data_IF_366824978976
#
_entry.id   IF_366824978976
#
_cell.length_a   1.000
_cell.length_b   1.000
_cell.length_c   1.000
_cell.angle_alpha   90.00
_cell.angle_beta   90.00
_cell.angle_gamma   90.00
#
_symmetry.space_group_name_H-M   'P 1'
#
loop_
_entity.id
_entity.type
_entity.pdbx_description
1 polymer ?
#
# COMPACT_ATOMS: atom_id res chain seq x y z
N UNK A 1 -15.99 6.66 12.82
CA UNK A 1 -15.08 6.26 13.26
C UNK A 1 -14.17 5.19 12.57
N UNK A 2 -12.64 5.43 12.30
CA UNK A 2 -12.36 4.03 11.54
C UNK A 2 -12.69 2.70 11.24
N UNK A 3 -12.40 2.41 12.80
CA UNK A 3 -12.96 0.73 13.23
C UNK A 3 -14.36 0.21 12.82
N UNK A 4 -15.15 1.50 12.71
CA UNK A 4 -16.69 1.41 12.25
C UNK A 4 -16.42 1.26 10.57
N UNK A 5 -15.78 2.42 10.02
CA UNK A 5 -15.57 2.12 8.76
C UNK A 5 -15.10 0.58 7.73
N UNK A 6 -13.96 0.53 8.44
CA UNK A 6 -13.11 -1.37 8.21
C UNK A 6 -14.50 -2.13 8.68
N UNK A 7 -15.20 -2.09 9.45
CA UNK A 7 -16.32 -3.38 9.95
C UNK A 7 -17.57 -2.93 9.01
N UNK A 8 -17.64 -2.12 8.63
CA UNK A 8 -18.90 -1.96 7.44
C UNK A 8 -18.09 -2.64 6.19
N UNK A 9 -17.34 -2.06 5.72
CA UNK A 9 -16.54 -3.15 4.49
C UNK A 9 -16.40 -4.02 4.39
N UNK A 10 -15.68 -4.77 6.00
CA UNK A 10 -15.82 -6.44 5.63
C UNK A 10 -17.13 -7.06 5.99
N UNK A 11 -18.04 -6.53 6.03
CA UNK A 11 -19.33 -6.75 5.63
C UNK A 11 -20.08 -7.20 4.57
N UNK A 12 -18.88 -6.77 3.60
CA UNK A 12 -18.80 -6.70 2.24
C UNK A 12 -18.08 -7.95 2.09
N UNK A 13 -18.95 -9.36 0.94
CA UNK A 13 -17.87 -10.32 0.46
C UNK A 13 -16.62 -10.34 -0.19
N UNK A 14 -15.69 -11.00 -0.09
CA UNK A 14 -14.48 -10.87 -0.55
C UNK A 14 -13.48 -10.43 0.14
N UNK A 15 -13.26 -10.18 1.10
CA UNK A 15 -12.32 -9.67 2.40
C UNK A 15 -12.53 -10.15 3.81
N UNK A 16 -11.20 -10.31 4.22
CA UNK A 16 -11.24 -11.18 5.82
C UNK A 16 -10.10 -10.09 6.56
N UNK A 17 -10.42 -10.12 7.95
CA UNK A 17 -9.35 -9.60 9.00
C UNK A 17 -8.32 -10.93 9.51
N UNK A 18 -6.96 -10.49 8.83
CA UNK A 18 -6.09 -11.67 9.33
C UNK A 18 -5.88 -11.20 10.47
N UNK A 19 -6.05 -9.78 11.17
CA UNK A 19 -4.82 -10.33 12.75
C UNK A 19 -5.96 -10.32 13.87
N UNK A 20 -5.73 -11.15 14.36
CA UNK A 20 -6.61 -11.81 15.57
C UNK A 20 -6.74 -11.20 16.67
N UNK A 21 -7.92 -10.69 17.35
CA UNK A 21 -8.16 -10.30 18.16
C UNK A 21 -8.90 -8.66 18.02
N UNK A 22 -9.37 -7.89 19.01
CA UNK A 22 -10.33 -6.90 18.70
C UNK A 22 -9.02 -5.49 18.23
N UNK A 23 -9.68 -4.88 17.45
CA UNK A 23 -9.11 -3.59 16.74
C UNK A 23 -8.82 -2.46 17.79
N UNK A 24 -9.81 -2.39 18.50
CA UNK A 24 -9.72 -1.38 19.53
C UNK A 24 -9.26 -1.82 20.93
N UNK A 25 -8.11 -1.08 21.71
CA UNK A 25 -7.41 -1.46 22.79
C UNK A 25 -8.01 -0.05 23.82
N UNK A 26 -8.24 -0.32 25.14
CA UNK A 26 -8.54 0.68 26.26
C UNK A 26 -7.48 0.39 26.76
N UNK A 27 -6.41 1.24 27.38
CA UNK A 27 -4.98 1.73 28.04
C UNK A 27 -5.04 2.50 28.66
N UNK A 28 -5.04 2.42 29.81
CA UNK A 28 -4.84 3.98 31.04
C UNK A 28 -6.16 5.23 30.45
N UNK A 29 -7.36 4.67 30.32
CA UNK A 29 -8.38 5.57 29.64
C UNK A 29 -7.97 5.86 28.24
N UNK A 30 -7.37 5.25 27.31
CA UNK A 30 -7.19 6.23 26.61
C UNK A 30 -7.88 5.12 25.66
N UNK A 31 -8.08 5.05 24.24
CA UNK A 31 -8.48 4.09 22.96
C UNK A 31 -7.07 4.17 22.09
N UNK A 32 -7.08 2.46 21.63
CA UNK A 32 -6.18 2.65 20.67
C UNK A 32 -6.44 1.72 19.71
N UNK A 33 -6.12 1.97 18.27
CA UNK A 33 -6.24 1.09 16.91
C UNK A 33 -4.69 -0.01 17.45
N UNK A 34 -5.27 -0.80 17.36
CA UNK A 34 -4.28 -1.96 16.80
C UNK A 34 -3.94 -2.26 15.13
N UNK A 35 -2.63 -2.25 15.15
CA UNK A 35 -1.66 -2.32 13.86
C UNK A 35 -2.98 -3.80 13.35
N UNK A 36 -3.83 -3.22 11.53
CA UNK A 36 -4.68 -4.52 11.14
C UNK A 36 -4.37 -4.86 9.62
N UNK A 37 -4.22 -6.32 9.66
CA UNK A 37 -4.44 -6.27 8.01
C UNK A 37 -5.46 -7.10 7.59
N UNK A 38 -5.38 -7.23 6.69
CA UNK A 38 -7.03 -7.57 5.77
C UNK A 38 -6.35 -7.65 4.52
N UNK A 39 -6.73 -9.34 4.19
CA UNK A 39 -7.09 -9.91 3.13
C UNK A 39 -8.03 -9.61 2.17
N UNK A 40 -7.70 -9.32 1.19
CA UNK A 40 -9.01 -9.06 0.14
C UNK A 40 -8.53 -10.30 -1.02
N UNK A 41 -9.65 -10.57 -1.75
CA UNK A 41 -9.65 -11.89 -2.69
C UNK A 41 -9.77 -11.03 -4.39
N UNK A 42 -10.23 -9.97 -3.69
CA UNK A 42 -10.31 -9.07 -5.64
C UNK A 42 -9.56 -7.42 -4.89
N UNK A 43 -8.66 -7.13 -6.15
CA UNK A 43 -8.37 -5.66 -6.13
C UNK A 43 -9.44 -4.85 -5.93
N UNK A 44 -10.50 -5.00 -6.66
CA UNK A 44 -11.33 -3.84 -6.57
C UNK A 44 -12.52 -3.72 -5.21
N UNK A 45 -12.26 -4.84 -4.37
CA UNK A 45 -12.43 -4.62 -2.77
C UNK A 45 -12.29 -3.08 -2.43
N UNK A 46 -12.98 -2.41 -2.01
CA UNK A 46 -12.96 -1.50 -1.24
C UNK A 46 -11.67 -1.18 0.28
N UNK A 47 -11.58 -2.25 0.58
CA UNK A 47 -10.44 -2.58 1.75
C UNK A 47 -8.93 -2.55 0.59
N UNK A 48 -9.23 -3.26 -0.87
CA UNK A 48 -7.71 -3.54 -1.38
C UNK A 48 -6.93 -1.94 -1.64
N UNK A 49 -7.78 -1.51 -1.39
CA UNK A 49 -7.57 0.20 -2.11
C UNK A 49 -7.50 1.21 -0.81
N UNK A 50 -7.59 0.90 0.56
CA UNK A 50 -8.33 1.92 1.38
C UNK A 50 -6.54 2.17 2.29
N UNK A 51 -6.41 3.24 2.46
CA UNK A 51 -5.37 4.25 3.31
C UNK A 51 -6.49 5.06 4.51
N UNK A 52 -5.62 4.51 6.20
CA UNK A 52 -5.87 5.29 7.30
C UNK A 52 -4.86 5.45 7.44
N UNK A 53 -5.28 6.62 8.65
CA UNK A 53 -3.72 7.24 9.95
C UNK A 53 -4.06 6.30 10.87
N UNK A 54 -3.56 5.24 10.47
CA UNK A 54 -3.09 3.71 11.61
C UNK A 54 -2.46 3.02 11.17
N UNK A 55 -1.57 2.02 11.86
CA UNK A 55 -1.26 0.82 10.88
C UNK A 55 -2.03 -0.18 10.30
N UNK A 56 -2.05 0.19 8.70
CA UNK A 56 -3.36 -0.79 8.33
C UNK A 56 -2.38 -1.21 6.66
N UNK A 57 -2.38 -2.23 6.38
CA UNK A 57 -2.26 -3.10 5.48
C UNK A 57 -3.35 -4.02 5.10
N UNK A 58 -3.51 -3.79 3.21
CA UNK A 58 -4.06 -4.90 2.84
C UNK A 58 -3.34 -6.12 2.31
N UNK A 59 -2.96 -6.96 1.94
CA UNK A 59 -2.58 -8.01 0.98
C UNK A 59 -4.10 -8.81 0.09
N UNK A 60 -3.53 -8.48 -1.51
CA UNK A 60 -4.53 -8.87 -2.43
C UNK A 60 -3.40 -10.17 -3.24
N UNK A 61 -3.92 -10.90 -3.56
CA UNK A 61 -3.18 -11.85 -4.71
C UNK A 61 -3.91 -11.50 -6.01
N UNK A 62 -2.99 -11.32 -6.99
CA UNK A 62 -3.45 -11.14 -8.57
C UNK A 62 -2.16 -11.35 -9.33
N UNK A 63 -2.56 -12.09 -10.53
CA UNK A 63 -1.79 -12.37 -11.37
C UNK A 63 -0.28 -11.22 -11.72
N UNK A 64 0.63 -11.85 -11.67
CA UNK A 64 1.80 -10.79 -11.90
C UNK A 64 1.60 -9.80 -13.08
N UNK A 65 1.09 -10.06 -14.22
CA UNK A 65 1.04 -10.01 -15.63
C UNK A 65 -0.57 -8.62 -15.24
N UNK A 66 -1.25 -8.51 -14.69
CA UNK A 66 -2.46 -7.85 -13.85
C UNK A 66 -1.54 -6.91 -12.87
N UNK A 67 -0.50 -6.95 -11.94
CA UNK A 67 -0.38 -6.30 -11.02
C UNK A 67 -0.15 -4.63 -10.96
N UNK A 68 0.87 -3.96 -12.50
CA UNK A 68 1.10 -3.15 -12.38
C UNK A 68 -0.59 -2.06 -12.54
N UNK A 69 -1.36 -2.39 -13.20
CA UNK A 69 -3.11 -2.29 -13.56
C UNK A 69 -3.60 -2.17 -12.24
N UNK A 70 -3.55 -3.08 -11.26
CA UNK A 70 -4.26 -3.27 -9.86
C UNK A 70 -3.61 -2.21 -9.20
N UNK A 71 -2.66 -2.00 -8.91
CA UNK A 71 -2.01 -1.01 -7.86
C UNK A 71 -1.97 0.53 -8.21
N UNK A 72 -2.44 0.91 -9.42
CA UNK A 72 -2.64 2.34 -9.80
C UNK A 72 -1.57 3.14 -9.43
N UNK A 73 -1.45 4.53 -9.64
CA UNK A 73 -0.56 5.41 -9.46
C UNK A 73 0.09 5.21 -8.10
N UNK A 74 1.43 5.32 -7.64
CA UNK A 74 2.06 4.87 -6.36
C UNK A 74 3.22 5.47 -6.25
N UNK A 75 3.07 6.50 -4.61
CA UNK A 75 3.87 7.00 -4.25
C UNK A 75 5.54 6.41 -4.04
N UNK A 76 4.74 5.16 -4.06
CA UNK A 76 6.64 4.49 -3.41
C UNK A 76 6.28 2.36 -3.34
N UNK A 77 6.86 1.86 -4.25
CA UNK A 77 6.55 0.47 -4.98
C UNK A 77 8.22 -0.02 -4.08
N UNK A 78 8.02 -0.95 -3.12
CA UNK A 78 9.25 -1.74 -3.02
C UNK A 78 8.73 -3.42 -3.71
N UNK A 79 9.34 -3.85 -4.96
CA UNK A 79 8.82 -5.04 -5.39
C UNK A 79 10.02 -6.27 -5.14
N UNK A 80 9.53 -7.34 -5.04
CA UNK A 80 10.32 -8.14 -4.36
C UNK A 80 9.95 -9.54 -5.35
N UNK A 81 11.48 -9.38 -6.14
CA UNK A 81 11.23 -10.25 -7.79
C UNK A 81 13.27 -10.24 -8.44
N UNK A 82 13.06 -11.31 -9.07
CA UNK A 82 14.27 -11.79 -9.39
C UNK A 82 13.57 -11.61 -11.15
N UNK A 83 12.52 -11.64 -11.66
CA UNK A 83 12.06 -11.75 -12.77
C UNK A 83 12.31 -10.05 -13.62
N UNK A 84 13.72 -10.20 -14.37
CA UNK A 84 14.18 -9.77 -15.26
C UNK A 84 13.29 -8.24 -15.98
N UNK A 85 12.47 -9.16 -16.84
CA UNK A 85 11.32 -8.77 -17.29
C UNK A 85 10.24 -7.93 -16.31
N UNK A 86 9.98 -8.27 -15.64
CA UNK A 86 9.21 -7.63 -14.92
C UNK A 86 9.52 -6.15 -13.90
N UNK A 87 10.83 -6.15 -13.56
CA UNK A 87 11.77 -4.88 -13.30
C UNK A 87 11.56 -4.21 -14.32
N UNK A 88 11.94 -4.68 -15.95
CA UNK A 88 11.92 -3.87 -16.61
C UNK A 88 10.55 -2.51 -16.99
N UNK A 89 9.61 -3.87 -17.05
CA UNK A 89 7.90 -2.91 -16.75
C UNK A 89 7.91 -1.99 -15.75
N UNK A 90 8.38 -2.70 -14.26
CA UNK A 90 8.08 -1.42 -13.17
C UNK A 90 9.08 -0.46 -13.86
N UNK A 91 10.04 -0.20 -14.20
CA UNK A 91 11.37 0.70 -14.17
C UNK A 91 10.22 1.35 -15.37
N UNK A 92 9.45 1.35 -16.58
CA UNK A 92 9.27 2.23 -16.86
C UNK A 92 7.88 2.56 -16.90
N UNK A 93 7.27 2.34 -15.88
CA UNK A 93 5.98 2.63 -15.53
C UNK A 93 5.97 4.36 -15.19
N UNK A 94 5.06 4.92 -15.73
CA UNK A 94 4.73 6.15 -15.26
C UNK A 94 4.23 6.25 -14.21
N UNK A 95 3.59 5.26 -13.51
CA UNK A 95 2.35 5.43 -12.71
C UNK A 95 3.61 5.11 -11.58
N UNK A 96 4.60 4.98 -11.40
CA UNK A 96 5.52 4.79 -9.91
C UNK A 96 6.20 5.64 -9.82
N UNK A 97 6.37 6.73 -8.52
CA UNK A 97 7.47 7.84 -8.50
C UNK A 97 8.59 7.53 -7.99
N UNK A 98 8.74 6.35 -7.29
CA UNK A 98 9.61 6.06 -6.46
C UNK A 98 9.68 3.96 -6.62
N UNK A 99 10.75 3.50 -7.03
CA UNK A 99 10.75 2.16 -6.94
C UNK A 99 12.15 1.62 -6.31
N UNK A 100 12.02 0.79 -5.50
CA UNK A 100 12.85 -0.12 -4.98
C UNK A 100 12.91 -1.34 -5.43
N UNK A 101 13.96 -1.90 -5.91
CA UNK A 101 13.73 -3.49 -6.32
C UNK A 101 14.48 -4.97 -4.95
N UNK A 102 14.07 -5.38 -4.42
CA UNK A 102 14.62 -6.30 -3.29
C UNK A 102 14.27 -6.02 -2.25
N UNK A 103 13.75 -6.65 -1.13
CA UNK A 103 13.68 -6.34 0.42
C UNK A 103 13.76 -5.32 1.15
N UNK A 104 13.93 -3.97 0.65
CA UNK A 104 13.89 -2.70 0.75
C UNK A 104 12.16 -2.29 1.33
N UNK A 105 11.73 -2.25 2.60
CA UNK A 105 10.79 -1.17 2.98
C UNK A 105 10.62 0.36 2.22
N UNK A 106 9.43 0.43 2.28
CA UNK A 106 9.04 2.05 1.85
C UNK A 106 9.47 2.64 1.96
N UNK A 107 9.71 2.95 3.73
CA UNK A 107 10.34 3.58 4.23
C UNK A 107 11.71 4.23 4.29
N UNK A 108 12.55 3.62 3.80
CA UNK A 108 13.99 3.65 3.35
C UNK A 108 13.98 4.86 2.74
N UNK A 109 14.41 5.75 3.09
CA UNK A 109 15.10 6.98 1.92
C UNK A 109 16.50 7.32 1.79
N UNK A 110 17.04 7.66 0.84
CA UNK A 110 18.32 8.15 0.72
C UNK A 110 18.77 9.30 0.01
N UNK A 111 19.29 10.49 0.58
CA UNK A 111 19.25 11.88 0.17
C UNK A 111 19.46 11.86 -1.03
N UNK A 112 20.38 11.05 -1.91
CA UNK A 112 20.51 10.64 -3.07
C UNK A 112 19.46 10.04 -4.14
N UNK A 113 18.43 9.61 -3.96
CA UNK A 113 16.98 9.21 -4.65
C UNK A 113 15.76 10.23 -3.82
N UNK A 114 14.96 10.17 -5.04
CA UNK A 114 13.85 10.56 -5.27
C UNK A 114 12.75 10.31 -3.56
N UNK A 115 12.13 11.27 -3.15
CA UNK A 115 11.47 10.67 -2.01
C UNK A 115 10.12 10.22 -2.55
N UNK A 116 9.12 11.45 -3.17
CA UNK A 116 8.43 11.38 -3.62
C UNK A 116 7.87 12.01 -4.98
N UNK A 117 8.48 11.52 -5.76
CA UNK A 117 8.67 12.01 -6.98
C UNK A 117 9.86 12.96 -7.26
N UNK A 118 10.73 13.19 -8.53
CA UNK A 118 11.52 13.86 -8.82
C UNK A 118 11.42 14.96 -8.47
N UNK A 119 12.65 15.25 -7.60
CA UNK A 119 13.21 17.29 -6.72
C UNK A 119 12.87 18.49 -8.10
N UNK A 120 13.19 17.84 -9.24
CA UNK A 120 13.60 18.55 -10.34
C UNK A 120 12.55 18.76 -11.04
N UNK A 121 11.79 18.23 -11.22
CA UNK A 121 10.30 18.27 -11.67
C UNK A 121 9.57 18.86 -11.14
N UNK A 122 9.50 18.66 -10.02
CA UNK A 122 8.65 19.39 -8.36
C UNK A 122 9.27 20.96 -8.74
N UNK A 123 10.16 21.08 -8.44
CA UNK A 123 10.93 22.33 -8.51
C UNK A 123 10.29 23.45 -9.82
N UNK A 124 10.67 22.67 -11.01
CA UNK A 124 11.10 23.60 -12.33
C UNK A 124 9.19 23.24 -13.36
N UNK A 125 8.48 22.61 -12.58
CA UNK A 125 6.79 22.70 -12.83
C UNK A 125 6.15 24.04 -12.71
N UNK A 126 6.18 24.49 -13.79
CA UNK A 126 5.38 25.76 -13.66
C UNK A 126 3.46 25.33 -13.91
N UNK A 127 3.19 26.03 -12.65
CA UNK A 127 1.16 26.18 -12.65
C UNK A 127 1.10 27.09 -14.09
#
# INVERSE_FOLDING_TARGET
MIDQMIDSQLKQDGAHEVTAGHRLLEVDGLTYLRPTVVRAEDPSHSLADSEFLFPFASVVEVPQEELLDSIGPSLVVSAITEDERFIRKLLDSPKIERLNIGALGTQVVSWDQPHEGNLFEHLYTQR
#
